data_IF_319100953825
#
_entry.id   IF_319100953825
#
_cell.length_a   1.000
_cell.length_b   1.000
_cell.length_c   1.000
_cell.angle_alpha   90.00
_cell.angle_beta   90.00
_cell.angle_gamma   90.00
#
_symmetry.space_group_name_H-M   'P 1'
#
loop_
_entity.id
_entity.type
_entity.pdbx_description
1 polymer ?
#
# COMPACT_ATOMS: atom_id res chain seq x y z
N UNK A 1 -40.43 -71.59 -22.43
CA UNK A 1 -39.29 -71.45 -22.57
C UNK A 1 -38.62 -70.92 -22.58
N UNK A 2 -37.86 -70.52 -21.98
CA UNK A 2 -36.77 -69.74 -21.23
C UNK A 2 -37.09 -68.15 -20.73
N UNK A 3 -37.04 -68.04 -19.70
CA UNK A 3 -37.20 -66.37 -19.17
C UNK A 3 -35.75 -66.11 -19.06
N UNK A 4 -35.18 -64.76 -19.83
CA UNK A 4 -33.62 -64.71 -19.70
C UNK A 4 -33.47 -62.96 -18.33
N UNK A 5 -33.37 -63.97 -16.81
CA UNK A 5 -32.55 -63.13 -16.15
C UNK A 5 -31.66 -62.30 -16.52
N UNK A 6 -31.67 -61.03 -17.16
CA UNK A 6 -30.39 -60.27 -16.97
C UNK A 6 -29.56 -59.56 -16.05
N UNK A 7 -28.75 -60.10 -14.96
CA UNK A 7 -28.15 -59.35 -14.09
C UNK A 7 -27.23 -58.35 -14.33
N UNK A 8 -27.71 -56.86 -14.19
CA UNK A 8 -27.67 -56.13 -13.91
C UNK A 8 -26.72 -55.24 -13.24
N UNK A 9 -25.44 -55.74 -13.05
CA UNK A 9 -24.34 -55.55 -12.07
C UNK A 9 -23.83 -54.00 -12.48
N UNK A 10 -24.30 -53.30 -11.09
CA UNK A 10 -24.64 -51.92 -10.50
C UNK A 10 -22.78 -51.69 -10.17
N UNK A 11 -21.93 -51.67 -10.86
CA UNK A 11 -20.27 -51.17 -10.35
C UNK A 11 -20.98 -50.00 -9.98
N UNK A 12 -20.62 -49.62 -8.58
CA UNK A 12 -20.82 -47.95 -8.00
C UNK A 12 -19.17 -47.62 -7.80
N UNK A 13 -18.76 -46.53 -8.80
CA UNK A 13 -18.07 -46.32 -9.11
C UNK A 13 -17.88 -45.17 -7.37
N UNK A 14 -17.19 -45.52 -6.39
CA UNK A 14 -17.15 -44.78 -5.54
C UNK A 14 -15.76 -43.30 -6.13
N UNK A 15 -16.50 -42.40 -6.47
CA UNK A 15 -15.30 -41.23 -6.63
C UNK A 15 -15.45 -40.55 -5.77
N UNK A 16 -14.34 -41.02 -4.92
CA UNK A 16 -14.05 -40.33 -3.78
C UNK A 16 -13.20 -38.68 -3.92
N UNK A 17 -14.08 -37.92 -4.85
CA UNK A 17 -13.71 -36.67 -4.63
C UNK A 17 -13.05 -36.22 -3.38
N UNK A 18 -11.97 -36.21 -3.27
CA UNK A 18 -10.99 -35.95 -2.28
C UNK A 18 -10.83 -33.95 -3.28
N UNK A 19 -11.99 -33.29 -2.71
CA UNK A 19 -12.01 -31.93 -3.14
C UNK A 19 -11.00 -31.39 -1.62
N UNK A 20 -9.88 -31.64 -1.47
CA UNK A 20 -9.50 -30.76 -0.76
C UNK A 20 -9.61 -28.89 -1.76
N UNK A 21 -10.72 -28.43 -0.14
CA UNK A 21 -10.17 -26.86 -0.62
C UNK A 21 -8.64 -26.63 -0.15
N UNK A 22 -7.70 -26.19 -1.14
CA UNK A 22 -6.95 -26.09 -0.49
C UNK A 22 -7.11 -24.52 0.23
N UNK A 23 -6.75 -24.33 1.30
CA UNK A 23 -6.95 -23.70 2.51
C UNK A 23 -6.18 -22.32 2.13
N UNK A 24 -6.74 -21.44 1.46
CA UNK A 24 -5.98 -20.28 1.11
C UNK A 24 -4.92 -19.90 2.47
N UNK A 25 -3.78 -19.55 2.52
CA UNK A 25 -3.52 -18.84 3.83
C UNK A 25 -3.34 -17.73 3.72
N UNK A 26 -3.63 -16.97 2.96
CA UNK A 26 -3.68 -15.51 2.94
C UNK A 26 -5.11 -14.99 3.69
N UNK A 27 -4.75 -13.88 4.40
CA UNK A 27 -5.77 -13.03 4.66
C UNK A 27 -6.77 -12.44 3.32
N UNK A 28 -7.87 -13.13 3.04
CA UNK A 28 -8.95 -11.69 2.37
C UNK A 28 -9.36 -10.48 2.94
N UNK A 29 -9.56 -10.26 4.38
CA UNK A 29 -9.86 -9.20 5.08
C UNK A 29 -8.56 -8.04 4.50
N UNK A 30 -7.47 -8.81 4.79
CA UNK A 30 -6.10 -7.43 4.29
C UNK A 30 -6.07 -7.63 2.94
N UNK A 31 -6.22 -8.31 1.79
CA UNK A 31 -6.46 -8.06 0.57
C UNK A 31 -7.49 -7.21 0.40
N UNK A 32 -8.97 -7.43 0.63
CA UNK A 32 -10.09 -6.65 0.49
C UNK A 32 -9.35 -5.08 0.48
N UNK A 33 -8.12 -4.48 1.27
CA UNK A 33 -7.73 -3.76 1.38
C UNK A 33 -7.89 -2.56 -0.01
N UNK A 34 -6.84 -3.50 -0.92
CA UNK A 34 -7.07 -3.31 -2.32
C UNK A 34 -7.46 -3.29 -2.98
N UNK A 35 -7.56 -2.61 -4.40
CA UNK A 35 -8.46 -2.60 -5.63
C UNK A 35 -8.85 -3.79 -6.01
N UNK A 36 -9.61 -4.62 -5.88
CA UNK A 36 -9.71 -6.04 -6.55
C UNK A 36 -10.65 -6.20 -8.12
N UNK A 37 -11.27 -4.54 -8.69
CA UNK A 37 -11.47 -4.59 -9.69
C UNK A 37 -10.87 -4.24 -10.99
N UNK A 38 -11.23 -5.31 -12.00
CA UNK A 38 -9.13 -5.10 -13.40
C UNK A 38 -9.92 -4.08 -13.73
N UNK A 39 -8.81 -3.29 -13.81
CA UNK A 39 -7.98 -2.34 -14.94
C UNK A 39 -8.60 -0.80 -13.22
N UNK A 40 -7.98 -0.38 -12.13
CA UNK A 40 -8.28 0.83 -11.70
C UNK A 40 -7.39 1.67 -12.01
N UNK A 41 -7.47 3.10 -12.24
CA UNK A 41 -6.01 3.83 -11.85
C UNK A 41 -6.60 5.12 -10.79
N UNK A 42 -5.71 5.48 -10.27
CA UNK A 42 -5.71 5.98 -8.81
C UNK A 42 -5.02 7.02 -9.07
N UNK A 43 -4.95 8.47 -8.54
CA UNK A 43 -4.49 9.72 -8.55
C UNK A 43 -4.69 10.48 -7.56
N UNK A 44 -2.68 10.26 -6.89
CA UNK A 44 -2.21 11.26 -5.81
C UNK A 44 -1.81 12.24 -6.07
N UNK A 45 -2.33 13.49 -5.22
CA UNK A 45 -1.86 14.97 -4.95
C UNK A 45 -0.93 15.02 -4.10
N UNK A 46 -0.30 16.27 -3.72
CA UNK A 46 0.32 16.66 -2.44
C UNK A 46 1.31 17.95 -2.83
N UNK A 47 2.00 17.85 -1.62
CA UNK A 47 2.59 19.34 -1.50
C UNK A 47 3.87 19.35 -2.15
N UNK A 48 4.47 20.57 -2.35
CA UNK A 48 5.19 20.93 -3.52
C UNK A 48 5.23 20.15 -4.71
N UNK A 49 4.09 20.20 -5.30
CA UNK A 49 3.40 19.67 -6.76
C UNK A 49 3.98 18.24 -6.92
N UNK A 50 4.15 17.89 -5.83
CA UNK A 50 3.41 16.46 -6.39
C UNK A 50 2.24 15.50 -6.47
N UNK A 51 2.68 14.44 -7.74
CA UNK A 51 1.92 14.11 -7.88
C UNK A 51 1.93 12.63 -9.04
N UNK A 52 1.84 11.79 -8.47
CA UNK A 52 1.48 10.55 -9.30
C UNK A 52 0.49 9.66 -9.57
N UNK A 53 0.18 8.78 -10.40
CA UNK A 53 -0.98 8.30 -11.36
C UNK A 53 -0.03 6.34 -10.76
N UNK A 54 -0.92 5.73 -10.22
CA UNK A 54 -0.99 4.25 -10.29
C UNK A 54 -2.35 3.23 -11.20
N UNK A 55 -1.77 2.80 -11.68
CA UNK A 55 -3.11 1.52 -12.43
C UNK A 55 -2.34 0.04 -11.90
N UNK A 56 -3.63 -0.10 -11.42
CA UNK A 56 -3.60 -1.67 -11.01
C UNK A 56 -2.93 -2.86 -12.20
N UNK A 57 -2.01 -3.34 -12.20
CA UNK A 57 -1.61 -4.28 -13.11
C UNK A 57 -2.06 -5.70 -13.18
N UNK A 58 -1.96 -6.20 -11.73
CA UNK A 58 -1.88 -7.72 -11.54
C UNK A 58 -2.98 -8.00 -10.61
N UNK A 59 -3.71 -9.20 -10.45
CA UNK A 59 -3.53 -9.68 -8.99
C UNK A 59 -3.47 -10.96 -9.07
N UNK A 60 -3.01 -11.41 -8.12
CA UNK A 60 -2.78 -12.82 -7.91
C UNK A 60 -2.73 -13.68 -6.89
N UNK A 61 -3.27 -14.68 -6.78
CA UNK A 61 -3.45 -15.57 -5.32
C UNK A 61 -3.05 -17.10 -6.15
N UNK A 62 -1.83 -16.86 -5.26
CA UNK A 62 -0.92 -18.13 -5.30
C UNK A 62 -0.33 -18.82 -3.81
N UNK A 63 -0.95 -19.65 -3.73
CA UNK A 63 -0.71 -20.54 -2.00
C UNK A 63 -1.24 -19.86 -1.30
N UNK A 64 0.10 -19.46 -0.86
CA UNK A 64 -0.41 -18.74 1.02
C UNK A 64 -0.17 -17.29 0.80
N UNK A 65 -0.26 -17.03 -0.92
CA UNK A 65 -0.02 -15.03 -0.71
C UNK A 65 -1.04 -14.78 -1.81
N UNK A 66 -1.53 -13.94 -1.50
CA UNK A 66 -2.45 -12.66 -2.30
C UNK A 66 -1.51 -11.59 -2.69
N UNK A 67 -1.54 -11.16 -3.98
CA UNK A 67 -0.16 -10.36 -5.02
C UNK A 67 -0.78 -9.40 -5.56
N UNK A 68 -1.25 -7.82 -4.63
CA UNK A 68 -1.54 -7.13 -5.84
C UNK A 68 -0.80 -5.93 -6.28
N UNK A 69 -0.56 -5.93 -7.84
CA UNK A 69 0.87 -4.93 -8.31
C UNK A 69 -0.34 -3.88 -9.09
N UNK A 70 0.97 -2.87 -8.79
CA UNK A 70 0.60 -1.03 -9.20
C UNK A 70 2.01 -0.83 -10.46
N UNK A 71 1.24 -0.41 -11.40
CA UNK A 71 2.39 0.19 -11.74
C UNK A 71 2.00 2.05 -12.13
N UNK A 72 3.06 2.51 -11.55
CA UNK A 72 2.92 4.01 -11.02
C UNK A 72 3.73 4.68 -12.27
N UNK A 73 3.58 6.14 -12.43
CA UNK A 73 3.93 7.06 -13.11
C UNK A 73 4.19 8.03 -12.45
N UNK A 74 5.00 9.35 -11.90
CA UNK A 74 5.24 10.63 -11.96
C UNK A 74 4.30 11.47 -12.77
N UNK A 75 3.74 12.08 -12.06
CA UNK A 75 2.71 13.84 -12.98
C UNK A 75 2.83 14.75 -11.68
N UNK A 76 4.26 14.86 -11.16
CA UNK A 76 4.50 16.22 -10.74
C UNK A 76 5.28 17.60 -11.62
N UNK A 77 5.80 18.58 -10.56
CA UNK A 77 6.21 19.67 -11.22
C UNK A 77 7.01 19.56 -12.17
N UNK A 78 7.72 18.48 -11.59
CA UNK A 78 9.33 18.07 -12.14
C UNK A 78 9.65 17.90 -13.90
N UNK A 79 7.94 17.22 -13.79
CA UNK A 79 8.06 16.95 -15.53
C UNK A 79 8.49 15.37 -15.41
N UNK A 80 8.87 15.24 -17.13
CA UNK A 80 9.11 13.81 -18.06
C UNK A 80 10.09 14.37 -19.04
N UNK A 81 11.28 15.60 -19.05
CA UNK A 81 11.40 16.03 -19.80
C UNK A 81 12.39 15.39 -20.39
N UNK A 82 13.58 14.43 -19.41
CA UNK A 82 14.33 13.46 -19.72
C UNK A 82 14.24 12.11 -19.98
N UNK A 83 12.42 11.39 -19.86
CA UNK A 83 12.22 10.36 -19.91
C UNK A 83 10.97 9.84 -18.60
N UNK A 84 10.67 9.20 -19.31
CA UNK A 84 9.26 8.70 -18.30
C UNK A 84 9.67 8.05 -17.15
N UNK A 85 8.91 8.56 -15.64
CA UNK A 85 9.63 8.45 -14.49
C UNK A 85 8.54 7.39 -13.58
N UNK A 86 8.69 6.15 -13.89
CA UNK A 86 7.71 5.29 -13.51
C UNK A 86 8.25 4.09 -12.51
N UNK A 87 7.21 3.77 -11.91
CA UNK A 87 7.83 2.46 -10.53
C UNK A 87 6.47 1.35 -10.53
N UNK A 88 6.82 0.58 -9.89
CA UNK A 88 5.81 -0.51 -9.41
C UNK A 88 6.09 -0.64 -7.81
N UNK A 89 4.70 -0.95 -7.55
CA UNK A 89 4.07 -0.96 -6.03
C UNK A 89 3.80 -2.56 -5.67
N UNK A 90 4.43 -3.19 -5.08
CA UNK A 90 3.50 -4.62 -5.13
C UNK A 90 3.36 -4.42 -3.49
N UNK A 91 2.19 -4.86 -3.15
CA UNK A 91 1.40 -5.21 -2.04
C UNK A 91 1.19 -6.98 -1.88
N UNK A 92 2.02 -7.82 -1.04
CA UNK A 92 2.04 -9.04 -0.82
C UNK A 92 1.51 -9.25 0.74
N UNK A 93 0.49 -9.89 0.56
CA UNK A 93 -0.91 -9.92 1.43
C UNK A 93 -0.65 -12.02 2.11
N UNK A 94 0.37 -11.84 3.35
CA UNK A 94 0.01 -12.92 3.65
C UNK A 94 -1.24 -13.37 5.05
N UNK A 95 -0.89 -14.26 5.58
CA UNK A 95 -2.31 -14.74 6.67
C UNK A 95 -2.59 -13.38 7.79
N UNK A 96 -1.43 -12.75 8.21
CA UNK A 96 -1.59 -11.63 9.46
C UNK A 96 -1.16 -10.50 8.41
N UNK A 97 -0.32 -10.03 7.65
CA UNK A 97 0.26 -8.56 7.51
C UNK A 97 0.08 -8.62 5.84
N UNK A 98 0.43 -7.55 5.72
CA UNK A 98 1.03 -6.78 4.16
C UNK A 98 2.14 -6.66 3.84
N UNK A 99 2.87 -6.70 2.99
CA UNK A 99 4.30 -6.21 2.47
C UNK A 99 4.30 -5.39 1.90
N UNK A 100 4.61 -4.00 1.17
CA UNK A 100 4.78 -3.32 0.33
C UNK A 100 5.83 -3.45 -0.16
N UNK A 101 6.44 -3.66 -1.58
CA UNK A 101 7.62 -3.79 -1.64
C UNK A 101 7.46 -2.61 -3.29
N UNK A 102 8.58 -1.57 -3.17
CA UNK A 102 8.50 -0.64 -4.34
C UNK A 102 9.60 -0.81 -5.24
N UNK A 103 9.94 -0.70 -6.39
CA UNK A 103 10.60 -0.77 -7.33
C UNK A 103 10.30 0.75 -8.44
N UNK A 104 11.60 1.77 -7.97
CA UNK A 104 11.81 2.69 -9.07
C UNK A 104 12.28 3.11 -9.86
N UNK A 105 11.94 3.51 -10.77
CA UNK A 105 12.65 4.05 -12.33
C UNK A 105 12.00 5.02 -12.53
N UNK A 106 12.97 6.21 -11.57
CA UNK A 106 13.12 7.51 -11.61
C UNK A 106 14.55 8.23 -11.70
N UNK A 107 15.25 9.21 -12.78
CA UNK A 107 15.93 9.46 -12.88
C UNK A 107 16.38 10.65 -12.04
N UNK A 108 15.55 11.49 -11.25
CA UNK A 108 15.67 12.29 -10.06
C UNK A 108 15.78 11.45 -8.82
N UNK A 109 15.08 10.13 -8.94
CA UNK A 109 15.60 9.74 -7.58
C UNK A 109 16.28 8.59 -7.25
N UNK A 110 17.24 8.92 -6.31
CA UNK A 110 18.30 7.96 -6.31
C UNK A 110 18.16 6.72 -5.54
N UNK A 111 16.97 6.67 -4.54
CA UNK A 111 16.25 5.27 -4.36
C UNK A 111 15.47 4.52 -5.15
N UNK A 112 15.71 3.67 -5.39
CA UNK A 112 15.68 2.38 -6.14
C UNK A 112 14.24 1.52 -5.58
N UNK A 113 14.46 1.26 -4.07
CA UNK A 113 13.09 0.10 -3.01
C UNK A 113 12.39 0.90 -2.61
N UNK A 114 12.26 2.63 -2.39
CA UNK A 114 10.92 3.25 -2.30
C UNK A 114 10.56 4.45 -2.63
N UNK A 115 9.54 4.79 -2.90
CA UNK A 115 9.18 6.38 -3.49
C UNK A 115 9.04 7.46 -2.49
N UNK A 116 8.89 7.53 -1.53
CA UNK A 116 8.67 8.62 -0.57
C UNK A 116 9.17 8.20 1.14
N UNK A 117 8.95 6.88 1.11
CA UNK A 117 9.37 5.85 2.42
C UNK A 117 11.00 5.65 2.48
N UNK A 118 11.52 5.80 3.88
CA UNK A 118 12.71 5.27 3.75
C UNK A 118 12.98 4.03 4.03
N UNK A 119 12.06 3.60 4.13
CA UNK A 119 11.98 1.56 4.38
C UNK A 119 11.62 0.81 3.36
N UNK A 120 12.42 0.03 2.88
CA UNK A 120 12.38 -1.15 2.07
C UNK A 120 11.77 -2.26 2.72
N UNK A 121 10.56 -2.69 1.40
CA UNK A 121 9.62 -4.02 2.29
C UNK A 121 9.25 -4.01 3.34
N UNK A 122 8.40 -2.61 3.41
CA UNK A 122 7.42 -2.14 4.51
C UNK A 122 6.15 -3.00 4.89
N UNK A 123 6.71 -3.87 6.36
CA UNK A 123 4.87 -3.85 6.60
C UNK A 123 4.32 -3.33 6.82
N UNK A 124 3.25 -3.13 5.93
CA UNK A 124 2.18 -1.45 6.21
C UNK A 124 0.98 -1.77 6.91
N UNK A 125 0.55 -3.15 7.00
CA UNK A 125 -0.55 -3.29 7.66
C UNK A 125 -0.46 -4.61 8.13
N UNK A 126 -0.95 -4.86 9.96
CA UNK A 126 -0.69 -6.41 10.46
C UNK A 126 -2.56 -6.68 11.07
N UNK A 127 -2.45 -7.90 11.01
CA UNK A 127 -3.76 -8.14 11.94
C UNK A 127 -3.36 -8.16 13.40
N UNK A 128 -4.79 -8.17 14.37
CA UNK A 128 -5.95 -7.85 14.17
C UNK A 128 -5.86 -5.66 13.96
N UNK A 129 -6.59 -5.64 12.86
CA UNK A 129 -6.98 -4.50 12.03
C UNK A 129 -7.31 -3.53 13.10
N UNK A 130 -6.91 -3.52 14.61
CA UNK A 130 -7.71 -2.53 15.56
C UNK A 130 -6.47 -1.83 16.27
N UNK A 131 -7.40 -0.65 17.06
CA UNK A 131 -6.34 0.79 17.50
C UNK A 131 -5.46 0.06 18.41
N UNK A 132 -4.41 0.56 18.65
CA UNK A 132 -3.04 -0.22 19.41
C UNK A 132 -2.43 -1.48 18.95
N UNK A 133 -2.67 -1.76 17.98
CA UNK A 133 -2.44 -3.06 17.58
C UNK A 133 -0.92 -2.42 17.01
N UNK A 134 0.47 -2.69 17.46
CA UNK A 134 1.75 -2.30 17.24
C UNK A 134 2.66 -3.47 16.65
N UNK A 135 3.37 -3.89 15.87
CA UNK A 135 4.45 -4.55 14.95
C UNK A 135 5.89 -4.01 14.97
N UNK A 136 6.88 -4.79 15.37
CA UNK A 136 8.43 -4.43 14.96
C UNK A 136 8.83 -5.46 14.47
N UNK A 137 10.10 -4.90 13.62
CA UNK A 137 10.94 -5.88 12.78
C UNK A 137 12.28 -5.00 12.42
N UNK A 138 12.83 -5.67 11.83
CA UNK A 138 14.23 -5.35 11.32
C UNK A 138 14.62 -5.00 9.56
N UNK A 139 15.13 -3.92 9.39
CA UNK A 139 15.29 -3.74 7.93
C UNK A 139 16.86 -2.65 7.53
N UNK A 140 17.40 -3.02 6.74
CA UNK A 140 18.76 -2.42 6.43
C UNK A 140 18.03 -1.35 5.70
N UNK A 141 18.53 -0.06 5.96
CA UNK A 141 17.77 1.06 4.86
C UNK A 141 19.54 1.44 3.68
N UNK A 142 18.68 1.89 2.78
CA UNK A 142 19.40 2.23 1.84
C UNK A 142 20.10 3.00 1.93
N UNK A 143 21.72 2.53 1.77
CA UNK A 143 23.27 2.77 2.13
C UNK A 143 23.60 2.86 3.43
N UNK A 144 22.64 2.54 4.71
CA UNK A 144 23.54 1.68 5.98
C UNK A 144 23.78 0.67 5.98
N UNK A 145 24.63 -0.22 6.71
CA UNK A 145 25.07 -1.62 6.66
C UNK A 145 24.63 -2.18 7.96
N UNK A 146 23.58 -1.40 9.25
CA UNK A 146 23.19 -1.80 10.37
C UNK A 146 21.71 -1.54 10.32
N UNK A 147 21.01 -3.00 10.88
CA UNK A 147 19.44 -3.17 10.99
C UNK A 147 19.38 -1.90 11.75
N UNK A 148 18.05 -1.62 11.37
CA UNK A 148 17.28 -0.42 12.12
C UNK A 148 15.81 -1.03 12.38
N UNK A 149 15.44 -1.22 13.92
CA UNK A 149 14.10 -1.43 14.24
C UNK A 149 12.90 -0.28 14.03
N UNK A 150 11.81 -0.57 12.88
CA UNK A 150 11.09 -0.52 12.18
C UNK A 150 9.79 -0.68 13.35
N UNK A 151 8.91 0.34 13.80
CA UNK A 151 7.64 0.27 14.59
C UNK A 151 6.71 0.48 13.94
N UNK A 152 5.84 0.11 14.04
CA UNK A 152 4.41 0.34 13.38
C UNK A 152 2.81 0.25 14.14
N UNK A 153 2.29 1.39 13.96
CA UNK A 153 0.60 0.89 15.19
C UNK A 153 -0.50 1.51 14.20
N UNK A 154 -1.45 0.44 14.39
CA UNK A 154 -2.79 1.40 14.13
C UNK A 154 -3.30 2.30 15.37
N UNK A 155 -2.64 3.89 14.99
CA UNK A 155 -3.18 4.39 15.85
C UNK A 155 -4.87 5.22 16.02
N UNK A 156 -5.18 4.85 14.72
CA UNK A 156 -6.56 5.86 14.64
C UNK A 156 -7.38 4.51 13.70
N UNK A 157 -8.69 4.41 13.94
CA UNK A 157 -10.22 3.50 13.25
C UNK A 157 -10.75 4.97 12.94
N UNK A 158 -11.25 4.98 11.96
CA UNK A 158 -12.65 5.96 12.03
C UNK A 158 -13.36 5.56 10.58
N UNK A 159 -15.17 5.83 10.85
CA UNK A 159 -15.67 5.44 9.36
C UNK A 159 -15.30 7.01 8.18
N UNK A 160 -15.78 6.09 6.76
CA UNK A 160 -15.26 7.12 5.86
C UNK A 160 -16.97 7.60 5.98
N UNK A 161 -17.52 8.76 5.83
CA UNK A 161 -18.80 9.38 5.55
C UNK A 161 -19.80 9.12 5.00
N UNK A 162 -19.65 8.42 3.89
CA UNK A 162 -20.59 8.20 3.18
C UNK A 162 -20.17 6.94 2.66
N UNK A 163 -19.30 5.75 3.47
CA UNK A 163 -19.13 4.47 3.30
C UNK A 163 -19.15 3.99 4.71
N UNK A 164 -20.43 4.43 5.38
CA UNK A 164 -20.28 3.92 6.55
C UNK A 164 -19.77 2.04 7.18
N UNK A 165 -20.02 1.29 6.24
CA UNK A 165 -19.49 0.23 6.76
C UNK A 165 -17.97 -0.05 6.49
N UNK A 166 -17.62 1.01 5.50
CA UNK A 166 -15.59 1.02 5.20
C UNK A 166 -15.23 1.77 6.27
N UNK A 167 -13.97 0.98 6.97
CA UNK A 167 -13.14 1.32 7.88
C UNK A 167 -12.15 2.19 7.39
N UNK A 168 -11.17 3.25 7.70
CA UNK A 168 -9.99 4.32 7.58
C UNK A 168 -9.16 3.65 8.16
N UNK A 169 -8.20 2.91 8.64
CA UNK A 169 -7.10 2.18 9.36
C UNK A 169 -5.65 3.40 8.86
N UNK A 170 -5.41 3.80 10.39
CA UNK A 170 -4.65 4.65 10.47
C UNK A 170 -2.97 4.22 11.06
N UNK A 171 -2.43 4.28 10.07
CA UNK A 171 -0.91 3.94 10.88
C UNK A 171 0.50 4.69 11.16
N UNK A 172 1.04 4.75 11.93
CA UNK A 172 1.89 5.28 12.27
C UNK A 172 3.37 4.65 12.35
N UNK A 173 4.28 4.73 11.84
CA UNK A 173 5.79 4.19 11.78
C UNK A 173 6.62 4.90 12.06
N UNK A 174 7.94 4.87 12.80
CA UNK A 174 8.76 5.56 13.52
C UNK A 174 9.75 4.37 13.67
N UNK A 175 11.07 5.19 13.22
CA UNK A 175 12.76 4.82 12.89
C UNK A 175 13.25 5.89 14.62
N UNK A 176 13.56 5.33 15.35
CA UNK A 176 14.57 5.99 16.31
C UNK A 176 15.84 6.21 16.29
N UNK A 177 16.75 6.99 16.18
CA UNK A 177 18.11 7.38 16.37
C UNK A 177 18.73 7.25 14.97
N UNK A 178 17.71 8.27 13.92
CA UNK A 178 18.24 8.25 12.58
C UNK A 178 18.60 9.46 12.45
N UNK A 179 19.78 9.72 12.03
CA UNK A 179 20.36 11.14 11.64
C UNK A 179 20.18 11.63 10.38
N UNK A 180 20.19 13.11 10.84
CA UNK A 180 19.63 13.95 9.74
C UNK A 180 17.96 14.04 9.73
N UNK A 181 17.49 13.74 10.63
CA UNK A 181 15.88 13.79 10.81
C UNK A 181 15.91 14.36 12.04
N UNK A 182 14.87 15.23 12.17
CA UNK A 182 14.14 15.92 13.47
C UNK A 182 14.00 15.08 14.38
N UNK A 183 14.71 15.60 16.17
CA UNK A 183 14.83 14.67 16.90
C UNK A 183 15.47 13.54 17.01
N UNK A 184 16.11 13.17 15.79
CA UNK A 184 16.78 12.43 15.88
C UNK A 184 15.61 11.22 15.29
N UNK A 185 14.15 10.87 14.55
CA UNK A 185 13.61 10.54 14.51
C UNK A 185 12.98 10.64 12.83
N UNK A 186 12.88 10.10 12.21
CA UNK A 186 11.86 9.30 11.07
C UNK A 186 10.32 8.81 11.66
N UNK A 187 10.18 9.30 10.95
CA UNK A 187 8.34 8.94 11.13
C UNK A 187 7.42 9.03 9.75
N UNK A 188 6.37 8.31 9.73
CA UNK A 188 5.24 8.06 8.32
C UNK A 188 4.03 7.90 9.03
N UNK A 189 3.27 8.36 8.61
CA UNK A 189 1.77 7.91 8.65
C UNK A 189 0.88 7.97 7.34
N UNK A 190 0.64 6.90 7.53
CA UNK A 190 -0.25 6.39 5.93
C UNK A 190 -2.03 6.18 6.85
N UNK A 191 -2.66 5.96 5.63
CA UNK A 191 -4.19 5.46 6.06
C UNK A 191 -4.16 4.66 5.03
N UNK A 192 -5.30 3.61 5.28
CA UNK A 192 -5.78 2.32 4.17
C UNK A 192 -7.08 2.26 4.30
N UNK A 193 -8.01 2.09 3.47
CA UNK A 193 -9.51 1.80 3.45
C UNK A 193 -10.43 0.53 2.31
N UNK A 194 -11.05 -0.38 2.40
CA UNK A 194 -11.17 -1.52 1.82
C UNK A 194 -11.63 -0.87 0.31
N UNK A 195 -11.28 -1.73 -0.55
CA UNK A 195 -11.57 -1.39 -1.94
C UNK A 195 -10.79 -0.10 -2.58
N UNK A 196 -9.59 0.80 -1.43
CA UNK A 196 -9.14 1.85 -1.88
C UNK A 196 -7.67 1.79 -1.96
N UNK A 197 -7.04 0.78 -1.14
CA UNK A 197 -5.56 0.42 -0.92
C UNK A 197 -5.16 1.91 0.35
N UNK A 198 -4.10 2.64 0.04
CA UNK A 198 -3.45 3.33 0.62
C UNK A 198 -4.63 4.88 0.12
N UNK A 199 -4.91 5.87 1.23
CA UNK A 199 -5.55 6.55 1.22
C UNK A 199 -4.47 7.91 1.44
N UNK A 200 -3.78 8.00 1.79
CA UNK A 200 -2.99 9.01 2.27
C UNK A 200 -1.10 8.10 2.73
N UNK A 201 -0.32 9.55 2.42
CA UNK A 201 0.70 9.37 2.98
C UNK A 201 1.61 10.77 3.72
N UNK A 202 2.28 10.40 4.69
CA UNK A 202 2.51 11.54 5.33
C UNK A 202 4.27 11.56 6.06
N UNK A 203 5.43 12.28 5.78
CA UNK A 203 7.23 11.37 6.49
C UNK A 203 7.29 12.80 7.29
N UNK A 204 8.07 12.82 8.09
CA UNK A 204 9.20 13.64 8.54
C UNK A 204 10.26 13.76 7.66
N UNK A 205 10.41 14.87 6.80
CA UNK A 205 11.35 15.07 5.98
C UNK A 205 12.98 15.48 6.52
N UNK A 206 14.01 14.94 6.02
CA UNK A 206 15.46 15.16 6.55
C UNK A 206 15.97 16.10 6.58
N UNK A 207 16.92 16.74 7.47
CA UNK A 207 17.70 18.19 7.48
C UNK A 207 18.29 18.24 6.14
N UNK A 208 18.29 19.28 6.07
CA UNK A 208 19.65 19.68 5.10
C UNK A 208 20.79 20.49 5.69
N UNK A 209 21.91 20.03 4.90
CA UNK A 209 23.04 21.34 4.90
C UNK A 209 22.74 22.66 4.11
N UNK A 210 23.07 24.17 4.66
CA UNK A 210 22.94 24.71 4.55
C UNK A 210 24.26 25.56 3.84
N UNK A 211 23.96 26.65 2.59
CA UNK A 211 25.05 27.45 2.25
C UNK A 211 26.39 27.81 3.41
N UNK A 212 26.18 27.69 4.72
CA UNK A 212 26.85 27.83 5.54
C UNK A 212 27.45 26.75 6.28
N UNK A 213 27.45 25.59 5.75
CA UNK A 213 27.53 24.08 6.33
C UNK A 213 26.41 23.91 7.54
N UNK A 214 25.40 24.81 7.88
CA UNK A 214 25.16 24.28 8.99
C UNK A 214 23.72 23.40 8.72
N UNK A 215 23.44 22.33 9.78
CA UNK A 215 21.92 21.38 9.82
C UNK A 215 20.95 22.19 9.82
N UNK A 216 20.20 21.92 9.12
CA UNK A 216 18.53 23.17 9.09
C UNK A 216 17.76 22.05 9.22
N UNK A 217 17.20 21.62 10.54
CA UNK A 217 16.06 20.93 10.26
C UNK A 217 14.49 21.43 9.96
N UNK A 218 13.94 20.97 9.06
CA UNK A 218 12.74 20.79 8.57
C UNK A 218 11.65 20.50 9.00
N UNK A 219 11.07 21.48 9.88
CA UNK A 219 9.87 21.85 10.53
C UNK A 219 8.81 21.30 9.89
N UNK A 220 8.46 20.98 8.81
CA UNK A 220 7.32 20.61 8.11
C UNK A 220 7.68 19.17 7.25
N UNK A 221 6.32 18.55 7.60
CA UNK A 221 6.19 17.09 6.59
C UNK A 221 6.11 16.85 5.17
N UNK A 222 6.63 16.02 4.60
CA UNK A 222 5.63 15.92 3.00
C UNK A 222 4.91 15.00 3.30
N UNK A 223 3.87 15.01 2.38
CA UNK A 223 2.91 14.04 2.16
C UNK A 223 1.85 14.23 0.90
N UNK A 224 0.82 13.28 0.41
CA UNK A 224 0.04 14.00 -0.91
C UNK A 224 -0.63 12.47 0.08
N UNK A 225 -2.16 12.63 -0.82
CA UNK A 225 -3.37 12.00 -0.60
C UNK A 225 -3.93 11.51 -1.85
N UNK A 226 -5.29 10.46 -1.50
CA UNK A 226 -6.00 9.81 -2.80
C UNK A 226 -6.46 11.39 -3.52
N UNK A 227 -6.60 11.76 -4.81
CA UNK A 227 -7.55 12.90 -5.11
C UNK A 227 -8.91 11.91 -5.70
N UNK A 228 -8.18 11.22 -6.37
CA UNK A 228 -9.83 10.31 -7.43
C UNK A 228 -9.37 9.21 -7.61
N UNK A 229 -10.16 8.33 -8.31
CA UNK A 229 -9.74 7.22 -9.31
C UNK A 229 -10.63 7.06 -10.26
N UNK A 230 -10.19 6.32 -11.22
CA UNK A 230 -11.19 5.92 -12.42
C UNK A 230 -11.02 4.20 -12.68
N UNK A 231 -12.55 3.31 -13.02
CA UNK A 231 -12.71 2.39 -13.33
C UNK A 231 -12.43 2.03 -14.36
N UNK A 232 -12.02 1.06 -14.99
CA UNK A 232 -11.66 1.16 -16.72
C UNK A 232 -10.68 2.15 -17.46
N UNK A 233 -10.82 2.00 -19.02
CA UNK A 233 -9.91 2.39 -19.61
C UNK A 233 -10.84 3.66 -20.28
N UNK A 234 -10.67 5.00 -19.27
CA UNK A 234 -11.71 6.39 -20.37
C UNK A 234 -12.80 6.39 -19.56
N UNK A 235 -12.99 5.84 -18.17
CA UNK A 235 -13.99 6.23 -17.03
C UNK A 235 -14.13 7.28 -16.75
N UNK A 236 -15.10 7.84 -15.82
CA UNK A 236 -15.04 9.10 -15.14
C UNK A 236 -14.36 9.12 -13.66
N UNK A 237 -13.32 10.18 -13.57
CA UNK A 237 -12.85 10.55 -12.75
C UNK A 237 -13.70 10.50 -11.21
N UNK A 238 -13.58 9.99 -10.68
CA UNK A 238 -14.27 9.62 -9.23
C UNK A 238 -13.26 10.56 -8.38
N UNK A 239 -13.63 11.82 -7.69
CA UNK A 239 -13.25 11.94 -6.59
C UNK A 239 -13.55 11.58 -5.01
N UNK A 240 -12.69 11.11 -4.24
CA UNK A 240 -12.98 10.88 -2.97
C UNK A 240 -12.52 12.16 -2.21
N UNK A 241 -12.01 13.34 -2.65
CA UNK A 241 -11.73 14.16 -1.60
C UNK A 241 -12.57 14.66 -1.09
N UNK A 242 -13.90 14.60 -1.75
CA UNK A 242 -15.57 15.07 -0.94
C UNK A 242 -15.97 14.34 -0.33
N UNK A 243 -15.28 12.79 -0.27
CA UNK A 243 -15.87 11.78 1.03
C UNK A 243 -14.44 11.75 2.19
N UNK A 244 -13.19 12.32 1.80
CA UNK A 244 -12.10 12.07 3.23
C UNK A 244 -12.27 12.97 4.23
N UNK A 245 -12.37 12.66 5.33
CA UNK A 245 -11.95 13.71 6.35
C UNK A 245 -11.70 15.20 5.79
N UNK A 246 -11.77 16.13 7.07
CA UNK A 246 -11.05 17.57 6.48
C UNK A 246 -10.05 17.74 6.93
N UNK A 247 -8.75 16.85 7.60
CA UNK A 247 -7.90 16.53 7.67
C UNK A 247 -7.56 16.26 6.50
N UNK A 248 -7.57 15.60 6.01
CA UNK A 248 -7.01 14.98 4.34
C UNK A 248 -6.80 16.30 3.61
N UNK A 249 -8.26 17.36 3.44
CA UNK A 249 -8.19 18.42 2.66
C UNK A 249 -7.59 19.69 3.09
N UNK A 250 -6.93 19.31 4.11
CA UNK A 250 -6.37 20.84 4.85
C UNK A 250 -5.03 21.35 4.37
N UNK A 251 -4.55 20.48 3.60
CA UNK A 251 -3.37 20.44 2.83
C UNK A 251 -2.83 21.61 1.84
N UNK A 252 -4.14 22.04 1.25
CA UNK A 252 -3.49 22.90 0.37
C UNK A 252 -3.41 24.29 0.58
N UNK A 253 -2.98 24.64 1.82
CA UNK A 253 -2.95 25.90 2.38
C UNK A 253 -2.21 26.24 2.91
N UNK A 254 -0.80 26.12 2.46
CA UNK A 254 0.38 27.07 3.42
C UNK A 254 1.01 27.18 1.98
#
# INVERSE_FOLDING_TARGET
MRSKIIILILVSLLIVGCQGKDETKYSEELLQIFYSEEKVTLYYDGMAEYGHIITRSDVKKEGSQGIVTYNGKMNDGAGDEFGERTFTVQYTVEEDKVIETVRVNDYFNRKTKSLNSIIPNQIVLKLPLEVGNTWSYEVILEGETTPRTVTTTIYKVELIPDYPEKKVYHTETVIEGIEGYPGKKYFERRAFAPGFGMLYFENSISAYIDESGKEVEVPFTFGYALYGWEEGQGGEIKSIYDELPLYFKQRNIY
#
